data_IF_396597245399
#
_entry.id   IF_396597245399
#
_cell.length_a   1.000
_cell.length_b   1.000
_cell.length_c   1.000
_cell.angle_alpha   90.00
_cell.angle_beta   90.00
_cell.angle_gamma   90.00
#
_symmetry.space_group_name_H-M   'P 1'
#
loop_
_entity.id
_entity.type
_entity.pdbx_description
1 polymer ?
#
# COMPACT_ATOMS: atom_id res chain seq x y z
N UNK A 1 16.28 -29.48 -16.60
CA UNK A 1 16.15 -28.15 -17.19
C UNK A 1 17.16 -26.95 -16.60
N UNK A 2 16.47 -26.51 -15.28
CA UNK A 2 17.38 -25.63 -14.49
C UNK A 2 18.96 -25.32 -14.54
N UNK A 3 19.43 -26.24 -14.53
CA UNK A 3 21.11 -26.54 -14.23
C UNK A 3 21.69 -26.45 -15.86
N UNK A 4 20.94 -26.69 -17.15
CA UNK A 4 21.17 -26.64 -18.14
C UNK A 4 20.92 -25.07 -18.74
N UNK A 5 20.07 -23.99 -18.18
CA UNK A 5 19.75 -22.28 -17.99
C UNK A 5 20.69 -21.89 -16.99
N UNK A 6 21.19 -22.84 -16.92
CA UNK A 6 23.14 -22.29 -15.41
C UNK A 6 22.13 -21.21 -14.02
N UNK A 7 20.90 -21.81 -13.64
CA UNK A 7 20.22 -20.88 -12.67
C UNK A 7 20.90 -20.71 -11.67
N UNK A 8 22.08 -21.16 -10.96
CA UNK A 8 23.23 -20.41 -10.24
C UNK A 8 23.50 -18.95 -10.58
N UNK A 9 23.64 -18.96 -12.03
CA UNK A 9 23.70 -17.61 -12.17
C UNK A 9 23.03 -16.33 -12.20
N UNK A 10 21.64 -16.68 -11.90
CA UNK A 10 20.44 -16.33 -12.17
C UNK A 10 20.28 -14.98 -11.03
N UNK A 11 20.00 -14.00 -10.95
CA UNK A 11 19.72 -13.11 -9.96
C UNK A 11 18.20 -13.88 -9.35
N UNK A 12 17.33 -13.82 -9.87
CA UNK A 12 15.88 -14.09 -9.47
C UNK A 12 15.16 -15.12 -10.25
N UNK A 13 14.43 -16.11 -9.73
CA UNK A 13 13.57 -17.11 -10.71
C UNK A 13 12.48 -17.31 -10.09
N UNK A 14 11.37 -17.27 -11.20
CA UNK A 14 9.79 -16.46 -10.98
C UNK A 14 9.43 -18.62 -11.46
N UNK A 15 8.89 -18.63 -10.70
CA UNK A 15 7.68 -19.63 -10.38
C UNK A 15 6.05 -18.73 -10.85
N UNK A 16 5.75 -18.63 -11.88
CA UNK A 16 4.25 -18.23 -12.32
C UNK A 16 3.17 -18.89 -13.46
N UNK A 17 3.52 -20.24 -13.09
CA UNK A 17 2.69 -21.06 -13.74
C UNK A 17 0.88 -20.83 -12.74
N UNK A 18 -0.10 -21.58 -13.31
CA UNK A 18 -1.37 -21.49 -12.87
C UNK A 18 -1.29 -22.88 -12.00
N UNK A 19 -0.36 -23.88 -11.55
CA UNK A 19 -0.36 -24.38 -10.78
C UNK A 19 0.75 -24.32 -9.03
N UNK A 20 0.36 -24.58 -8.52
CA UNK A 20 0.38 -24.26 -7.05
C UNK A 20 1.58 -25.16 -6.43
N UNK A 21 1.56 -26.13 -7.01
CA UNK A 21 2.52 -27.20 -6.48
C UNK A 21 3.93 -27.12 -7.28
N UNK A 22 3.33 -27.13 -8.36
CA UNK A 22 4.36 -26.95 -9.73
C UNK A 22 5.37 -25.76 -9.28
N UNK A 23 4.38 -24.75 -8.96
CA UNK A 23 5.40 -22.96 -8.56
C UNK A 23 6.48 -23.65 -7.32
N UNK A 24 5.84 -24.19 -5.95
CA UNK A 24 6.52 -24.30 -5.16
C UNK A 24 7.80 -25.47 -5.36
N UNK A 25 7.35 -26.57 -6.16
CA UNK A 25 8.46 -27.40 -6.60
C UNK A 25 9.33 -26.76 -7.23
N UNK A 26 8.96 -26.17 -8.17
CA UNK A 26 10.44 -25.65 -9.61
C UNK A 26 10.97 -24.57 -8.57
N UNK A 27 10.30 -23.45 -7.75
CA UNK A 27 11.31 -22.75 -7.23
C UNK A 27 12.18 -23.51 -5.89
N UNK A 28 11.74 -24.30 -5.13
CA UNK A 28 12.23 -24.62 -4.06
C UNK A 28 13.47 -25.77 -4.66
N UNK A 29 13.30 -26.37 -6.03
CA UNK A 29 14.68 -26.72 -7.13
C UNK A 29 15.46 -25.76 -7.16
N UNK A 30 14.80 -24.44 -7.79
CA UNK A 30 15.93 -23.52 -7.76
C UNK A 30 16.66 -23.00 -7.18
N UNK A 31 16.27 -22.76 -5.72
CA UNK A 31 16.59 -22.15 -4.35
C UNK A 31 18.12 -23.44 -4.18
N UNK A 32 17.48 -24.63 -4.11
CA UNK A 32 18.36 -25.71 -3.99
C UNK A 32 19.54 -25.54 -5.12
N UNK A 33 19.67 -25.24 -6.27
CA UNK A 33 20.72 -25.48 -7.26
C UNK A 33 21.17 -24.02 -6.40
N UNK A 34 20.97 -23.09 -6.14
CA UNK A 34 22.02 -22.00 -5.69
C UNK A 34 21.22 -20.16 -6.20
N UNK A 35 20.16 -20.74 -7.13
CA UNK A 35 19.38 -19.55 -6.84
C UNK A 35 19.48 -17.99 -5.92
N UNK A 36 19.70 -17.17 -6.12
CA UNK A 36 20.08 -15.87 -5.04
C UNK A 36 18.36 -15.90 -4.69
N UNK A 37 17.43 -15.60 -5.72
CA UNK A 37 16.05 -14.89 -5.07
C UNK A 37 14.91 -16.02 -5.60
N UNK A 38 13.95 -16.37 -4.81
CA UNK A 38 12.55 -17.18 -5.83
C UNK A 38 11.44 -16.70 -4.91
N UNK A 39 11.10 -16.65 -6.04
CA UNK A 39 9.28 -15.98 -6.21
C UNK A 39 8.00 -16.76 -6.51
N UNK A 40 7.83 -16.95 -5.77
CA UNK A 40 6.26 -18.23 -6.34
C UNK A 40 5.08 -17.47 -6.62
N UNK A 41 4.25 -17.91 -7.31
CA UNK A 41 3.05 -17.24 -7.20
C UNK A 41 1.78 -18.43 -7.10
N UNK A 42 1.10 -18.20 -5.50
CA UNK A 42 0.71 -19.48 -4.71
C UNK A 42 -0.89 -18.63 -5.13
N UNK A 43 -1.95 -19.36 -5.51
CA UNK A 43 -3.19 -18.97 -5.34
C UNK A 43 -3.87 -19.47 -4.10
N UNK A 44 -3.21 -20.68 -3.16
CA UNK A 44 -4.02 -21.58 -2.43
C UNK A 44 -3.72 -20.81 -1.35
N UNK A 45 -4.48 -20.08 -0.49
CA UNK A 45 -3.90 -19.66 1.19
C UNK A 45 -3.14 -20.57 1.95
N UNK A 46 -3.72 -22.22 1.73
CA UNK A 46 -3.14 -22.90 2.49
C UNK A 46 -1.78 -23.46 2.07
N UNK A 47 -1.61 -22.92 1.03
CA UNK A 47 -0.08 -23.42 0.39
C UNK A 47 0.93 -22.25 0.59
N UNK A 48 0.34 -20.84 0.83
CA UNK A 48 1.06 -19.67 0.85
C UNK A 48 1.46 -19.50 2.70
N UNK A 49 0.31 -19.86 3.17
CA UNK A 49 1.19 -20.24 5.09
C UNK A 49 1.97 -21.36 4.90
N UNK A 50 1.80 -22.58 4.25
CA UNK A 50 3.06 -23.47 4.51
C UNK A 50 4.70 -22.89 4.11
N UNK A 51 4.60 -22.13 2.97
CA UNK A 51 5.77 -21.94 2.19
C UNK A 51 6.50 -20.86 3.13
N UNK A 52 5.76 -20.45 4.21
CA UNK A 52 6.91 -18.95 4.97
C UNK A 52 7.64 -19.79 5.93
N UNK A 53 9.08 -18.93 5.63
CA UNK A 53 10.09 -19.33 6.24
C UNK A 53 10.66 -20.59 6.03
N UNK A 54 10.20 -21.67 4.44
CA UNK A 54 10.63 -22.12 3.40
C UNK A 54 11.95 -21.60 2.64
N UNK A 55 12.43 -22.36 1.47
CA UNK A 55 13.16 -21.98 0.15
C UNK A 55 12.93 -20.96 -0.28
N UNK A 56 11.42 -20.56 -0.58
CA UNK A 56 10.87 -19.84 -1.69
C UNK A 56 10.95 -18.22 -1.00
N UNK A 57 11.77 -17.21 -1.36
CA UNK A 57 11.59 -16.10 -0.80
C UNK A 57 10.70 -14.93 -0.58
N UNK A 58 9.63 -15.16 -1.86
CA UNK A 58 8.66 -14.20 -1.96
C UNK A 58 7.40 -15.13 -2.51
N UNK A 59 6.29 -14.98 -1.94
CA UNK A 59 4.90 -15.71 -2.32
C UNK A 59 4.21 -15.07 -2.62
N UNK A 60 3.84 -14.72 -3.32
CA UNK A 60 2.95 -13.70 -4.37
C UNK A 60 1.05 -14.10 -4.16
N UNK A 61 0.23 -13.68 -3.89
CA UNK A 61 -1.26 -14.19 -4.08
C UNK A 61 -1.84 -13.12 -4.83
N UNK A 62 -2.21 -13.48 -5.95
CA UNK A 62 -3.13 -12.95 -6.42
C UNK A 62 -4.50 -12.17 -5.65
N UNK A 63 -4.89 -12.56 -5.33
CA UNK A 63 -6.40 -13.16 -4.61
C UNK A 63 -6.22 -12.02 -3.28
N UNK A 64 -4.93 -12.07 -2.65
CA UNK A 64 -4.19 -11.19 -1.72
C UNK A 64 -4.31 -9.48 -2.15
N UNK A 65 -3.41 -9.11 -3.33
CA UNK A 65 -3.47 -8.31 -4.11
C UNK A 65 -4.46 -7.26 -4.37
N UNK A 66 -5.87 -8.59 -5.13
CA UNK A 66 -6.73 -7.89 -5.40
C UNK A 66 -7.94 -7.42 -4.61
N UNK A 67 -7.81 -8.13 -3.47
CA UNK A 67 -8.63 -8.21 -2.32
C UNK A 67 -8.25 -6.28 -1.77
N UNK A 68 -6.88 -6.35 -1.49
CA UNK A 68 -6.37 -4.87 -0.76
C UNK A 68 -6.98 -3.91 -2.09
N UNK A 69 -7.28 -3.58 -3.40
CA UNK A 69 -7.68 -3.17 -4.52
C UNK A 69 -9.06 -2.82 -4.24
N UNK A 70 -9.82 -3.87 -4.10
CA UNK A 70 -11.35 -4.37 -4.49
C UNK A 70 -11.93 -3.52 -2.59
N UNK A 71 -10.99 -3.22 -1.76
CA UNK A 71 -11.37 -3.23 -0.40
C UNK A 71 -11.09 -1.23 -0.24
N UNK A 72 -10.60 -0.86 -0.86
CA UNK A 72 -10.17 0.65 -1.46
C UNK A 72 -11.34 0.43 -1.98
N UNK A 73 -11.92 0.37 -3.24
CA UNK A 73 -13.32 0.77 -3.74
C UNK A 73 -14.10 0.50 -3.04
N UNK A 74 -14.39 -0.45 -1.95
CA UNK A 74 -16.03 -0.94 -1.46
C UNK A 74 -15.79 -0.17 0.22
N UNK A 75 -14.77 0.17 0.48
CA UNK A 75 -14.68 1.24 1.64
C UNK A 75 -15.50 2.75 1.50
N UNK A 76 -16.39 3.09 2.47
CA UNK A 76 -17.12 4.14 2.25
C UNK A 76 -16.23 5.16 2.65
N UNK A 77 -15.48 6.27 1.85
CA UNK A 77 -14.66 7.20 2.51
C UNK A 77 -13.19 7.51 1.64
N UNK A 78 -12.69 8.44 1.80
CA UNK A 78 -11.48 8.81 0.75
C UNK A 78 -10.44 7.85 1.00
N UNK A 79 -10.46 6.90 1.18
CA UNK A 79 -9.64 5.50 1.13
C UNK A 79 -8.77 5.55 -0.37
N UNK A 80 -7.61 5.72 -0.36
CA UNK A 80 -7.07 5.31 -1.75
C UNK A 80 -6.60 3.60 -1.90
N UNK A 81 -5.73 3.56 -0.71
CA UNK A 81 -4.96 2.19 -0.82
C UNK A 81 -4.60 1.71 1.00
N UNK A 82 -5.11 0.58 0.85
CA UNK A 82 -5.03 -0.77 1.84
C UNK A 82 -3.75 -1.81 1.65
N UNK A 83 -3.02 -1.60 2.41
CA UNK A 83 -1.64 -2.50 2.74
C UNK A 83 -1.59 -3.23 3.69
N UNK A 84 -2.13 -4.76 3.46
CA UNK A 84 -2.30 -5.65 5.23
C UNK A 84 -0.81 -5.99 5.20
N UNK A 85 -0.68 -5.76 6.50
CA UNK A 85 1.12 -6.15 7.01
C UNK A 85 0.71 -7.70 7.59
N UNK A 86 1.82 -8.04 7.68
CA UNK A 86 1.81 -9.72 8.35
C UNK A 86 0.64 -10.32 8.24
N UNK A 87 -0.10 -10.47 7.29
CA UNK A 87 -1.42 -11.11 6.46
C UNK A 87 -2.65 -10.60 7.91
N UNK A 88 -2.46 -9.46 7.84
CA UNK A 88 -3.63 -8.92 8.72
C UNK A 88 -3.82 -8.61 10.23
N UNK A 89 -1.94 -8.87 10.61
CA UNK A 89 -1.69 -7.94 12.25
C UNK A 89 -2.10 -6.91 12.18
N UNK A 90 -1.56 -6.14 11.24
CA UNK A 90 -1.49 -4.52 11.24
C UNK A 90 -2.02 -4.07 9.64
N UNK A 91 -2.27 -2.66 9.46
CA UNK A 91 -2.97 -1.96 8.64
C UNK A 91 -2.07 -1.16 8.16
N UNK A 92 -1.69 -0.16 6.79
CA UNK A 92 -1.13 0.67 6.04
C UNK A 92 -2.53 1.25 5.46
N UNK A 93 -2.88 2.40 6.03
CA UNK A 93 -3.84 2.97 5.03
C UNK A 93 -3.45 4.06 4.60
N UNK A 94 -3.74 4.78 2.84
CA UNK A 94 -3.78 5.99 2.57
C UNK A 94 -4.67 6.22 2.13
N UNK A 95 -4.94 7.42 2.97
CA UNK A 95 -6.06 8.17 3.14
C UNK A 95 -6.33 9.48 2.74
N UNK A 96 -6.96 10.14 1.69
CA UNK A 96 -7.12 11.61 1.24
C UNK A 96 -7.96 12.20 2.14
N UNK A 97 -7.40 13.38 2.37
CA UNK A 97 -7.86 14.40 3.67
C UNK A 97 -8.58 15.79 2.61
N UNK A 98 -10.21 15.37 2.67
CA UNK A 98 -10.80 16.17 1.77
C UNK A 98 -11.76 17.11 2.23
N UNK A 99 -12.40 18.31 1.92
CA UNK A 99 -13.16 19.51 2.97
C UNK A 99 -11.57 20.30 3.16
N UNK A 100 -12.53 20.96 4.26
CA UNK A 100 -11.84 22.26 4.69
C UNK A 100 -11.89 22.28 6.34
N UNK A 101 -11.23 23.27 6.65
CA UNK A 101 -11.15 23.58 8.07
C UNK A 101 -12.25 23.69 8.94
N UNK A 102 -13.75 23.37 8.28
CA UNK A 102 -15.08 24.10 8.97
C UNK A 102 -15.26 22.48 8.74
N UNK A 103 -15.40 21.80 7.65
CA UNK A 103 -16.54 20.72 7.43
C UNK A 103 -15.47 19.00 7.64
N UNK A 104 -14.08 19.66 8.01
CA UNK A 104 -13.31 18.41 8.22
C UNK A 104 -12.88 18.11 9.71
N UNK A 105 -12.71 17.79 10.40
CA UNK A 105 -12.33 16.94 11.92
C UNK A 105 -10.84 16.95 11.57
N UNK A 106 -10.06 16.70 10.28
CA UNK A 106 -8.39 16.80 10.32
C UNK A 106 -8.00 17.97 9.64
N UNK A 107 -8.49 18.34 8.79
CA UNK A 107 -7.50 19.51 8.15
C UNK A 107 -7.61 20.80 8.52
N UNK A 108 -6.29 21.28 8.30
CA UNK A 108 -6.19 22.39 9.63
C UNK A 108 -5.33 22.27 10.65
N UNK A 109 -5.41 20.96 11.22
CA UNK A 109 -5.04 20.23 12.46
C UNK A 109 -3.59 20.16 12.42
N UNK A 110 -2.58 20.48 13.57
CA UNK A 110 -1.87 19.97 13.62
C UNK A 110 -1.87 18.42 14.34
N UNK A 111 -1.22 17.21 13.75
CA UNK A 111 -1.34 15.83 14.15
C UNK A 111 -1.50 15.52 15.60
N UNK A 112 -1.02 16.49 16.45
CA UNK A 112 -1.03 16.26 18.14
C UNK A 112 -2.40 16.95 18.49
N UNK A 113 -3.12 17.76 17.63
CA UNK A 113 -4.32 18.47 18.12
C UNK A 113 -5.80 17.19 17.64
N UNK A 114 -5.48 16.18 16.70
CA UNK A 114 -6.46 15.21 16.80
C UNK A 114 -6.41 14.01 17.84
N UNK A 115 -7.35 13.87 18.47
CA UNK A 115 -7.55 12.55 18.72
C UNK A 115 -7.64 11.42 17.96
N UNK A 116 -6.10 10.66 17.93
CA UNK A 116 -6.03 9.41 17.18
C UNK A 116 -6.65 8.33 18.03
N UNK A 117 -6.91 7.19 17.54
CA UNK A 117 -7.31 5.92 18.04
C UNK A 117 -5.99 5.34 18.80
N UNK A 118 -5.76 4.72 19.98
CA UNK A 118 -4.63 4.61 20.62
C UNK A 118 -4.15 3.02 19.31
N UNK A 119 -3.16 3.16 19.38
CA UNK A 119 -2.69 2.27 18.32
C UNK A 119 -2.74 2.43 16.49
N UNK A 120 -2.77 4.03 16.75
CA UNK A 120 -2.87 4.64 15.23
C UNK A 120 -1.50 5.54 15.50
N UNK A 121 -0.37 5.51 14.26
CA UNK A 121 0.34 6.51 14.12
C UNK A 121 0.27 6.71 12.71
N UNK A 122 0.22 8.00 12.60
CA UNK A 122 0.70 8.98 10.41
C UNK A 122 1.84 8.71 11.15
N UNK A 123 2.55 8.19 9.42
CA UNK A 123 3.80 7.85 9.05
C UNK A 123 4.34 9.48 8.29
N UNK A 124 3.02 9.37 7.33
CA UNK A 124 3.87 10.45 6.08
C UNK A 124 2.47 11.28 5.80
N UNK A 125 2.72 12.42 4.81
CA UNK A 125 1.92 13.01 3.80
C UNK A 125 2.34 12.90 2.71
N UNK A 126 1.59 12.55 1.53
CA UNK A 126 2.22 13.41 0.14
C UNK A 126 1.22 14.12 -0.17
N UNK A 127 1.80 15.39 -0.48
CA UNK A 127 1.50 16.57 -0.94
C UNK A 127 1.61 16.70 -2.24
N UNK A 128 0.35 17.53 -2.94
CA UNK A 128 0.32 17.78 -4.40
C UNK A 128 0.29 16.45 -5.16
N UNK A 129 0.00 15.06 -4.90
CA UNK A 129 -0.09 14.55 -5.60
C UNK A 129 -1.33 14.53 -6.92
N UNK A 130 -0.39 13.79 -8.19
CA UNK A 130 -0.90 14.05 -9.25
C UNK A 130 -1.08 15.40 -9.42
N UNK A 131 -0.70 16.31 -8.96
CA UNK A 131 -0.86 17.59 -9.69
C UNK A 131 -0.15 17.98 -11.20
N UNK A 132 -0.86 17.80 -12.70
CA UNK A 132 -0.26 18.32 -13.63
C UNK A 132 -0.05 19.64 -13.85
N UNK A 133 0.75 19.87 -14.04
CA UNK A 133 1.33 21.55 -14.05
C UNK A 133 1.34 21.76 -15.40
N UNK A 134 0.65 22.63 -16.14
CA UNK A 134 0.98 22.58 -17.80
C UNK A 134 2.03 23.98 -17.59
N UNK A 135 3.61 23.59 -18.14
CA UNK A 135 4.37 24.50 -18.37
C UNK A 135 4.54 24.85 -19.86
N UNK A 136 4.22 26.04 -20.21
CA UNK A 136 4.41 26.71 -21.17
C UNK A 136 4.44 27.90 -21.89
N UNK A 137 5.45 28.66 -23.08
CA UNK A 137 4.95 30.02 -23.50
C UNK A 137 4.97 29.71 -24.90
N UNK A 138 3.83 30.06 -25.64
CA UNK A 138 3.03 30.23 -26.76
C UNK A 138 3.41 28.99 -27.72
N UNK A 139 3.83 28.02 -27.78
CA UNK A 139 3.54 26.94 -29.27
C UNK A 139 4.51 25.63 -28.21
N UNK A 140 5.05 25.47 -27.04
CA UNK A 140 5.58 24.24 -26.62
C UNK A 140 4.99 24.15 -25.25
N UNK A 141 3.85 23.18 -25.28
CA UNK A 141 3.25 22.66 -23.96
C UNK A 141 3.72 21.41 -23.14
N UNK A 142 4.61 21.75 -22.38
CA UNK A 142 4.82 20.62 -21.66
C UNK A 142 4.41 20.18 -20.45
N UNK A 143 3.39 19.30 -20.64
CA UNK A 143 2.63 18.46 -19.23
C UNK A 143 3.69 18.34 -18.09
N UNK A 144 4.11 18.75 -16.99
CA UNK A 144 4.99 17.91 -15.95
C UNK A 144 4.07 17.53 -14.55
N UNK A 145 4.30 15.68 -14.67
CA UNK A 145 3.02 15.39 -13.73
C UNK A 145 4.09 15.53 -12.30
N UNK A 146 3.98 16.31 -11.31
CA UNK A 146 4.01 16.12 -9.90
C UNK A 146 3.87 14.68 -9.43
N UNK A 147 4.61 14.13 -8.80
CA UNK A 147 4.73 13.02 -8.21
C UNK A 147 4.47 12.98 -6.79
N UNK A 148 4.25 14.60 -6.43
CA UNK A 148 4.20 14.94 -4.82
C UNK A 148 5.24 14.94 -3.72
N UNK A 149 5.18 15.94 -2.62
CA UNK A 149 6.01 15.62 -1.72
C UNK A 149 6.16 14.84 -0.71
N UNK A 150 6.78 14.32 -0.50
CA UNK A 150 6.45 13.37 0.80
C UNK A 150 7.02 14.22 1.93
N UNK A 151 5.98 14.29 2.93
CA UNK A 151 6.31 14.59 4.24
C UNK A 151 6.91 14.18 5.57
N UNK A 152 7.47 13.58 6.01
CA UNK A 152 7.62 13.15 7.43
C UNK A 152 6.44 13.58 8.04
N UNK A 153 5.48 13.12 8.91
CA UNK A 153 5.09 13.40 9.73
C UNK A 153 5.42 13.12 11.22
N UNK A 154 5.40 14.50 11.51
CA UNK A 154 6.03 14.98 12.79
C UNK A 154 4.86 15.30 13.62
N UNK A 155 4.59 15.68 15.05
CA UNK A 155 3.65 15.87 15.97
C UNK A 155 2.89 17.50 15.70
N UNK A 156 3.58 18.09 15.13
CA UNK A 156 3.38 19.76 14.77
C UNK A 156 3.03 19.79 13.43
N UNK A 157 3.07 18.74 12.70
CA UNK A 157 2.34 18.56 11.06
C UNK A 157 1.49 18.87 10.98
N UNK A 158 0.82 19.80 9.99
CA UNK A 158 -0.05 20.21 9.86
C UNK A 158 -1.23 19.78 8.18
N UNK A 159 -2.12 19.34 8.75
CA UNK A 159 -2.49 18.55 7.45
C UNK A 159 -3.76 19.25 6.83
N UNK A 160 -3.10 19.23 5.53
CA UNK A 160 -3.80 20.06 4.75
C UNK A 160 -5.11 19.58 3.49
N UNK A 161 -5.88 20.32 2.91
CA UNK A 161 -6.89 19.91 2.11
C UNK A 161 -6.41 18.81 0.82
N UNK A 162 -6.49 17.81 0.35
CA UNK A 162 -6.20 17.14 -0.36
C UNK A 162 -4.57 16.11 0.01
N UNK A 163 -4.48 16.55 0.82
CA UNK A 163 -3.15 15.65 1.72
C UNK A 163 -3.34 13.98 1.44
N UNK A 164 -2.90 13.11 0.97
CA UNK A 164 -2.83 12.10 1.02
C UNK A 164 -2.23 11.45 2.10
N UNK A 165 -2.45 11.10 3.13
CA UNK A 165 -2.52 10.76 4.43
C UNK A 165 -1.72 9.35 4.95
N UNK A 166 -0.33 8.81 5.28
CA UNK A 166 0.08 7.61 5.57
C UNK A 166 -0.18 7.22 6.86
N UNK A 167 -1.29 6.08 7.16
CA UNK A 167 -1.83 5.73 8.37
C UNK A 167 -1.42 4.50 8.80
N UNK A 168 -0.85 4.17 10.25
CA UNK A 168 -0.65 3.15 9.90
C UNK A 168 -1.60 2.34 11.79
N UNK A 169 -1.84 1.45 11.61
CA UNK A 169 -3.17 0.73 12.33
C UNK A 169 -2.39 -0.33 12.63
N UNK A 170 -2.30 -0.61 14.38
CA UNK A 170 -1.78 -2.09 15.08
C UNK A 170 -2.75 -3.07 15.28
N UNK A 171 -3.92 -2.31 14.61
CA UNK A 171 -5.31 -3.57 14.53
C UNK A 171 -6.44 -3.22 13.37
N UNK A 172 -6.77 -4.21 12.56
CA UNK A 172 -7.78 -3.95 11.56
C UNK A 172 -9.23 -3.31 12.11
N UNK A 173 -9.45 -3.43 13.39
CA UNK A 173 -10.45 -2.71 14.22
C UNK A 173 -10.51 -1.06 13.83
N UNK A 174 -8.85 -0.89 14.15
CA UNK A 174 -8.76 0.89 14.22
C UNK A 174 -9.20 1.59 12.79
N UNK A 175 -9.31 1.11 12.14
CA UNK A 175 -9.32 1.52 10.28
C UNK A 175 -10.59 2.16 10.54
N UNK A 176 -12.04 1.54 10.78
CA UNK A 176 -12.92 2.52 10.65
C UNK A 176 -12.96 3.60 11.57
N UNK A 177 -12.59 3.39 12.48
CA UNK A 177 -12.16 4.99 13.12
C UNK A 177 -11.46 5.65 12.85
N UNK A 178 -10.61 5.66 12.12
CA UNK A 178 -9.59 6.39 11.46
C UNK A 178 -10.55 7.13 10.33
N UNK A 179 -11.72 6.63 9.62
CA UNK A 179 -11.88 6.39 8.35
C UNK A 179 -12.91 7.51 8.62
N UNK A 180 -13.69 7.22 9.77
CA UNK A 180 -14.80 8.39 10.38
C UNK A 180 -14.41 9.61 10.95
N UNK A 181 -12.48 9.88 11.03
CA UNK A 181 -12.02 10.95 11.55
C UNK A 181 -11.59 11.59 10.16
N UNK A 182 -11.37 11.16 8.96
CA UNK A 182 -11.57 12.06 7.63
C UNK A 182 -12.72 11.83 6.97
N UNK A 183 -14.16 11.72 7.47
CA UNK A 183 -15.09 11.73 6.97
C UNK A 183 -15.75 13.38 7.23
N UNK A 184 -16.22 14.03 6.03
CA UNK A 184 -16.52 15.56 5.69
C UNK A 184 -17.83 14.73 6.44
N UNK A 185 -18.24 16.25 7.75
CA UNK A 185 -19.53 16.25 7.75
C UNK A 185 -20.02 17.38 6.47
N UNK A 186 -20.97 16.41 6.14
CA UNK A 186 -22.01 17.21 5.32
C UNK A 186 -23.06 18.11 6.08
N UNK A 187 -23.39 19.70 6.27
CA UNK A 187 -24.21 20.16 6.80
C UNK A 187 -25.14 20.33 5.50
N UNK A 188 -26.21 20.20 5.59
CA UNK A 188 -27.45 20.38 5.12
C UNK A 188 -27.68 21.98 5.47
N UNK A 189 -27.96 22.74 4.71
CA UNK A 189 -28.38 24.05 5.06
C UNK A 189 -29.71 24.07 5.42
#
# INVERSE_FOLDING_TARGET
LLERENIVEMDLFLAVTNDDEDNIMSGSLAKRLGCQRVLALINRRAYAEMIEGGPIDIGISPAQVSIGTLLAHVRQGDVAEVHSLRRGAAEALEIVAHGDAKSSKVIGRRIDQIDWPHGVTIAALVRNFDKTVIVGQTDDWTAITSHGEVVIAHHDTVIEPDDHVIVFCTRKQLVKKVEKLFQVGFHFF
#
